data_IF_064380190833
#
_entry.id   IF_064380190833
#
_cell.length_a   1.000
_cell.length_b   1.000
_cell.length_c   1.000
_cell.angle_alpha   90.00
_cell.angle_beta   90.00
_cell.angle_gamma   90.00
#
_symmetry.space_group_name_H-M   'P 1'
#
loop_
_entity.id
_entity.type
_entity.pdbx_description
1 polymer ?
#
# COMPACT_ATOMS: atom_id res chain seq x y z
N UNK A 1 40.29 -7.76 42.12
CA UNK A 1 38.39 -7.50 41.16
C UNK A 1 38.78 -7.28 39.73
N UNK A 2 38.04 -8.03 38.74
CA UNK A 2 37.85 -7.81 37.02
C UNK A 2 36.75 -6.78 36.39
N UNK A 3 37.24 -5.67 36.53
CA UNK A 3 36.27 -4.87 35.87
C UNK A 3 35.43 -5.62 34.61
N UNK A 4 34.25 -5.58 34.26
CA UNK A 4 33.68 -5.85 32.54
C UNK A 4 33.58 -4.90 32.18
N UNK A 5 34.39 -4.65 31.36
CA UNK A 5 34.36 -3.56 30.06
C UNK A 5 33.12 -4.33 29.33
N UNK A 6 32.12 -3.66 29.10
CA UNK A 6 30.56 -3.49 28.20
C UNK A 6 31.17 -3.07 27.10
N UNK A 7 31.94 -4.03 26.18
CA UNK A 7 31.93 -3.51 24.74
C UNK A 7 30.58 -3.28 23.70
N UNK A 8 30.25 -2.06 23.90
CA UNK A 8 29.14 -1.67 23.03
C UNK A 8 28.99 -1.93 22.05
N UNK A 9 28.72 -3.08 21.33
CA UNK A 9 28.55 -3.22 19.75
C UNK A 9 27.70 -2.16 19.35
N UNK A 10 28.32 -1.44 19.05
CA UNK A 10 27.53 -0.23 17.98
C UNK A 10 26.76 -0.67 16.66
N UNK A 11 25.99 -1.19 16.81
CA UNK A 11 25.47 -1.61 15.57
C UNK A 11 25.25 -0.19 14.50
N UNK A 12 26.37 -0.20 13.64
CA UNK A 12 26.17 0.35 12.61
C UNK A 12 25.43 0.96 11.66
N UNK A 13 23.55 0.83 12.21
CA UNK A 13 23.07 1.40 10.94
C UNK A 13 23.17 2.37 10.25
N UNK A 14 23.75 2.37 9.21
CA UNK A 14 23.33 3.16 8.28
C UNK A 14 21.89 3.56 8.00
N UNK A 15 21.69 4.66 8.08
CA UNK A 15 20.48 5.39 7.57
C UNK A 15 20.30 4.88 5.76
N UNK A 16 20.17 3.23 5.24
CA UNK A 16 19.78 2.68 4.49
C UNK A 16 18.06 2.95 4.56
N UNK A 17 17.68 4.27 4.66
CA UNK A 17 16.45 4.31 4.60
C UNK A 17 15.50 3.62 3.71
N UNK A 18 14.42 3.76 3.95
CA UNK A 18 12.97 2.83 2.59
C UNK A 18 12.67 3.98 1.82
N UNK A 19 14.07 4.19 0.73
CA UNK A 19 13.77 4.95 -0.25
C UNK A 19 13.09 4.15 -1.63
N UNK A 20 12.08 4.06 -1.42
CA UNK A 20 11.27 4.19 -2.75
C UNK A 20 10.81 5.49 -3.10
N UNK A 21 11.74 5.48 -4.04
CA UNK A 21 11.79 6.71 -5.42
C UNK A 21 11.31 6.42 -6.50
N UNK A 22 10.46 7.19 -6.64
CA UNK A 22 10.04 7.55 -7.91
C UNK A 22 8.56 6.51 -8.38
N UNK A 23 7.45 6.31 -8.31
CA UNK A 23 6.70 5.47 -8.88
C UNK A 23 6.02 5.53 -10.55
N UNK A 24 5.39 4.87 -10.80
CA UNK A 24 4.41 4.86 -12.05
C UNK A 24 4.81 4.02 -13.37
N UNK A 25 4.69 2.72 -13.85
CA UNK A 25 3.24 2.05 -13.08
C UNK A 25 3.16 0.95 -13.60
N UNK A 26 2.77 -0.18 -12.83
CA UNK A 26 2.82 -1.57 -13.00
C UNK A 26 1.34 -2.76 -13.54
N UNK A 27 1.24 -3.50 -13.22
CA UNK A 27 1.27 -4.37 -14.29
C UNK A 27 -0.31 -3.94 -16.05
N UNK A 28 -0.43 -5.18 -15.99
CA UNK A 28 -1.39 -6.29 -16.16
C UNK A 28 -1.00 -7.29 -16.71
N UNK A 29 -1.89 -8.01 -16.82
CA UNK A 29 -1.42 -9.32 -17.93
C UNK A 29 -2.34 -10.36 -18.81
N UNK A 30 -2.12 -10.53 -19.92
CA UNK A 30 -3.07 -11.37 -20.55
C UNK A 30 -2.66 -12.61 -20.26
N UNK A 31 -3.65 -12.94 -19.24
CA UNK A 31 -4.88 -13.33 -19.00
C UNK A 31 -5.34 -14.74 -20.55
N UNK A 32 -5.69 -16.14 -20.11
CA UNK A 32 -6.62 -16.99 -20.91
C UNK A 32 -6.86 -18.20 -20.58
N UNK A 33 -7.83 -18.37 -19.68
CA UNK A 33 -8.68 -19.49 -19.01
C UNK A 33 -9.51 -19.85 -20.50
N UNK A 34 -10.65 -21.08 -20.13
CA UNK A 34 -11.26 -22.24 -20.57
C UNK A 34 -12.86 -22.30 -19.60
N UNK A 35 -13.76 -22.78 -20.78
CA UNK A 35 -15.46 -22.57 -20.12
C UNK A 35 -15.52 -23.47 -19.67
N UNK A 36 -16.35 -23.61 -18.24
CA UNK A 36 -17.02 -24.48 -17.27
C UNK A 36 -18.28 -24.08 -16.26
N UNK A 37 -19.29 -23.84 -16.32
CA UNK A 37 -20.47 -23.38 -15.37
C UNK A 37 -20.74 -24.17 -14.32
N UNK A 38 -20.54 -23.33 -13.06
CA UNK A 38 -21.95 -24.09 -12.51
C UNK A 38 -21.86 -22.54 -11.63
N UNK A 39 -23.21 -22.86 -10.72
CA UNK A 39 -23.88 -21.87 -9.47
C UNK A 39 -23.65 -20.51 -9.59
N UNK A 40 -24.06 -20.16 -9.46
CA UNK A 40 -24.26 -18.13 -9.59
C UNK A 40 -23.86 -18.14 -7.86
N UNK A 41 -23.13 -17.87 -7.51
CA UNK A 41 -22.50 -17.28 -6.01
C UNK A 41 -22.93 -16.59 -5.91
N UNK A 42 -23.27 -15.75 -4.24
CA UNK A 42 -23.38 -14.31 -4.41
C UNK A 42 -22.31 -13.59 -4.29
N UNK A 43 -21.50 -12.93 -5.07
CA UNK A 43 -20.42 -11.90 -4.74
C UNK A 43 -20.08 -11.10 -3.29
N UNK A 44 -19.40 -11.53 -2.80
CA UNK A 44 -19.28 -10.73 -0.89
C UNK A 44 -19.79 -9.58 -1.73
N UNK A 45 -20.18 -8.29 -0.85
CA UNK A 45 -20.20 -6.68 -0.81
C UNK A 45 -18.83 -6.45 0.02
N UNK A 46 -18.22 -5.43 -1.17
CA UNK A 46 -17.15 -5.09 -1.00
C UNK A 46 -17.11 -4.25 0.22
N UNK A 47 -16.77 -4.49 1.55
CA UNK A 47 -17.01 -3.79 2.86
C UNK A 47 -15.88 -3.74 3.20
N UNK A 48 -15.64 -1.87 3.22
CA UNK A 48 -14.40 -1.86 3.71
C UNK A 48 -14.42 -1.93 5.45
N UNK A 49 -13.20 -2.44 5.91
CA UNK A 49 -13.26 -2.86 7.37
C UNK A 49 -13.57 -1.69 8.66
N UNK A 50 -12.93 -0.88 7.74
CA UNK A 50 -12.98 0.86 8.80
C UNK A 50 -13.76 1.98 7.40
N UNK A 51 -14.24 2.65 7.76
CA UNK A 51 -14.89 3.90 7.21
C UNK A 51 -14.08 5.26 7.80
N UNK A 52 -13.44 5.46 7.14
CA UNK A 52 -12.61 6.86 7.52
C UNK A 52 -12.86 7.85 7.39
N UNK A 53 -12.62 9.23 8.73
CA UNK A 53 -13.00 10.00 8.50
C UNK A 53 -13.27 11.41 7.72
N UNK A 54 -14.48 11.74 7.21
CA UNK A 54 -14.35 12.87 6.50
C UNK A 54 -13.39 13.99 6.59
N UNK A 55 -12.84 14.26 5.43
CA UNK A 55 -11.41 15.19 5.70
C UNK A 55 -11.89 16.45 6.87
N UNK A 56 -13.04 17.00 6.69
CA UNK A 56 -13.45 18.30 7.25
C UNK A 56 -13.70 17.94 8.50
N UNK A 57 -13.25 16.74 9.01
CA UNK A 57 -13.59 15.98 10.73
C UNK A 57 -12.19 15.54 11.14
N UNK A 58 -10.90 15.28 9.64
CA UNK A 58 -9.96 15.19 10.30
C UNK A 58 -8.95 16.38 10.28
N UNK A 59 -9.71 17.29 9.77
CA UNK A 59 -8.79 18.92 10.07
C UNK A 59 -9.31 19.68 11.11
N UNK A 60 -10.52 19.48 11.35
CA UNK A 60 -11.14 19.44 12.27
C UNK A 60 -9.95 19.40 13.90
N UNK A 61 -9.99 17.78 13.74
CA UNK A 61 -9.10 17.40 14.71
C UNK A 61 -7.88 17.73 15.51
N UNK A 62 -7.15 18.11 13.85
CA UNK A 62 -5.88 18.49 13.49
C UNK A 62 -5.84 20.12 14.30
N UNK A 63 -7.30 20.92 14.47
CA UNK A 63 -7.15 22.23 14.65
C UNK A 63 -7.22 22.19 16.45
N UNK A 64 -8.35 21.17 16.64
CA UNK A 64 -8.48 20.68 18.46
C UNK A 64 -7.62 20.43 18.90
N UNK A 65 -5.93 19.58 18.27
CA UNK A 65 -5.27 19.01 18.96
C UNK A 65 -4.24 19.63 19.36
N UNK A 66 -4.27 20.09 21.09
CA UNK A 66 -3.34 20.89 21.99
C UNK A 66 -1.61 20.66 21.65
N UNK A 67 -1.37 21.09 21.83
CA UNK A 67 0.55 21.02 21.69
C UNK A 67 1.08 21.67 23.01
N UNK A 68 2.02 20.61 23.34
CA UNK A 68 2.40 21.30 24.34
C UNK A 68 4.49 21.56 24.50
N UNK A 69 5.12 22.59 24.41
CA UNK A 69 6.20 22.71 23.65
C UNK A 69 7.41 22.49 25.02
N UNK A 70 8.06 21.43 24.21
CA UNK A 70 9.01 21.02 25.39
C UNK A 70 10.47 21.10 24.90
N UNK A 71 11.41 21.34 25.92
CA UNK A 71 12.72 21.64 25.33
C UNK A 71 13.06 20.88 24.51
N UNK A 72 14.43 21.68 23.43
CA UNK A 72 15.00 21.04 22.29
C UNK A 72 15.69 19.56 22.74
N UNK A 73 15.31 18.37 21.80
CA UNK A 73 15.77 17.46 22.13
C UNK A 73 16.26 16.71 21.10
N UNK A 74 16.95 15.16 21.35
CA UNK A 74 17.39 14.86 19.97
C UNK A 74 16.84 13.24 20.09
N UNK A 75 15.46 13.17 20.00
CA UNK A 75 15.12 11.54 19.87
C UNK A 75 14.90 11.22 18.30
N UNK A 76 15.01 12.18 17.47
CA UNK A 76 14.94 11.73 16.22
C UNK A 76 16.17 12.10 15.59
N UNK A 77 17.28 11.90 16.00
CA UNK A 77 18.62 11.85 15.17
C UNK A 77 20.10 11.47 16.20
N UNK A 78 21.35 11.27 15.88
CA UNK A 78 22.10 10.39 16.24
C UNK A 78 23.02 11.40 16.33
N UNK A 79 22.60 12.78 15.99
CA UNK A 79 24.17 13.78 16.24
C UNK A 79 23.41 14.37 17.63
N UNK A 80 23.97 14.09 18.49
CA UNK A 80 24.29 14.85 19.71
C UNK A 80 24.60 16.53 20.12
N UNK A 81 25.24 17.01 19.31
CA UNK A 81 25.46 18.47 19.06
C UNK A 81 24.22 19.20 18.58
N UNK A 82 23.36 18.77 18.09
CA UNK A 82 22.61 20.00 17.10
C UNK A 82 20.41 19.01 17.67
N UNK A 83 20.75 19.85 18.89
CA UNK A 83 19.55 19.66 19.63
C UNK A 83 17.86 20.33 18.32
N UNK A 84 17.15 19.48 17.98
CA UNK A 84 15.54 19.98 17.42
C UNK A 84 14.67 20.61 17.69
N UNK A 85 13.65 21.17 17.46
CA UNK A 85 12.66 21.27 17.95
C UNK A 85 11.93 20.20 18.10
N UNK A 86 11.27 20.08 19.62
CA UNK A 86 10.37 19.01 20.16
C UNK A 86 9.01 19.36 20.86
N UNK A 87 8.01 18.99 20.41
CA UNK A 87 6.76 18.75 20.52
C UNK A 87 5.93 18.01 21.47
N UNK A 88 4.85 17.89 22.74
CA UNK A 88 4.53 17.14 22.98
C UNK A 88 3.02 17.41 22.87
N UNK A 89 2.43 16.09 22.42
CA UNK A 89 0.86 16.12 22.15
C UNK A 89 0.27 14.89 23.49
N UNK A 90 -0.65 14.66 24.01
CA UNK A 90 -1.54 13.63 24.97
C UNK A 90 -0.38 12.34 24.72
N UNK A 91 -0.19 12.17 23.40
CA UNK A 91 0.65 10.54 23.38
C UNK A 91 1.74 10.39 22.69
N UNK A 92 1.88 11.45 21.96
CA UNK A 92 3.59 11.29 21.43
C UNK A 92 4.58 12.60 22.35
N UNK A 93 5.35 12.36 21.77
CA UNK A 93 7.03 13.43 21.56
C UNK A 93 7.23 13.28 20.20
N UNK A 94 7.24 14.76 19.50
CA UNK A 94 7.45 14.65 18.49
C UNK A 94 8.53 15.81 18.01
N UNK A 95 9.82 15.18 17.20
CA UNK A 95 10.62 15.78 17.10
C UNK A 95 11.00 15.72 15.09
N UNK A 96 12.03 16.71 14.91
CA UNK A 96 12.32 16.44 13.33
C UNK A 96 13.77 15.99 12.66
N UNK A 97 14.17 15.82 12.05
CA UNK A 97 15.25 15.34 11.41
C UNK A 97 15.84 16.81 10.64
N UNK A 98 15.08 17.45 10.05
CA UNK A 98 15.18 18.43 8.97
C UNK A 98 13.94 19.78 9.48
N UNK A 99 13.07 19.34 9.57
CA UNK A 99 12.16 20.78 9.91
C UNK A 99 12.14 21.80 10.36
N UNK A 100 11.50 23.05 10.81
CA UNK A 100 11.31 23.90 11.74
C UNK A 100 10.11 23.47 12.80
N UNK A 101 10.40 24.66 13.52
CA UNK A 101 9.71 24.24 14.92
C UNK A 101 7.78 24.19 14.57
N UNK A 102 7.81 24.90 13.50
CA UNK A 102 6.18 25.47 12.82
C UNK A 102 6.05 24.17 12.24
N UNK A 103 7.05 23.22 11.68
CA UNK A 103 6.55 22.15 10.90
C UNK A 103 6.37 21.14 12.03
N UNK A 104 7.01 21.32 12.95
CA UNK A 104 7.13 19.98 14.28
C UNK A 104 5.49 19.84 14.84
N UNK A 105 4.92 21.45 15.02
CA UNK A 105 3.74 21.47 15.38
C UNK A 105 2.47 21.16 14.94
N UNK A 106 2.76 21.38 13.33
CA UNK A 106 1.71 20.88 12.69
C UNK A 106 2.14 19.24 12.12
N UNK A 107 2.69 18.99 12.16
CA UNK A 107 3.20 17.36 12.33
C UNK A 107 2.67 16.67 13.49
N UNK A 108 2.41 17.42 15.01
CA UNK A 108 2.38 16.97 15.95
C UNK A 108 1.00 16.77 16.13
N UNK A 109 0.33 17.85 15.34
CA UNK A 109 -1.06 18.21 15.34
C UNK A 109 -1.45 16.80 14.54
N UNK A 110 -1.13 16.41 13.44
CA UNK A 110 -1.59 14.82 12.43
C UNK A 110 -1.55 13.95 13.10
N UNK A 111 -0.44 13.97 13.57
CA UNK A 111 0.14 12.19 14.33
C UNK A 111 -0.75 11.92 15.19
N UNK A 112 -1.35 13.35 16.06
CA UNK A 112 -2.55 12.69 17.10
C UNK A 112 -3.69 12.55 16.82
N UNK A 113 -4.17 13.08 15.56
CA UNK A 113 -5.03 13.37 14.96
C UNK A 113 -5.59 12.05 14.47
N UNK A 114 -4.83 11.36 13.65
CA UNK A 114 -4.57 10.07 12.86
C UNK A 114 -4.46 9.05 14.13
N UNK A 115 -4.48 9.54 14.98
CA UNK A 115 -4.15 8.15 16.03
C UNK A 115 -5.01 8.02 16.69
N UNK A 116 -6.02 9.47 16.76
CA UNK A 116 -7.41 9.34 17.13
C UNK A 116 -8.25 8.84 16.88
N UNK A 117 -8.02 9.10 15.23
CA UNK A 117 -8.86 8.21 14.05
C UNK A 117 -8.68 6.51 14.20
N UNK A 118 -7.73 6.40 14.27
CA UNK A 118 -7.34 4.75 14.22
C UNK A 118 -7.63 4.00 16.20
N UNK A 119 -7.97 4.99 17.08
CA UNK A 119 -8.23 4.15 18.00
C UNK A 119 -9.78 4.04 18.42
N UNK A 120 -10.86 5.25 17.17
CA UNK A 120 -11.81 5.18 17.43
C UNK A 120 -12.31 3.86 16.17
N UNK A 121 -11.39 3.38 15.36
CA UNK A 121 -11.80 2.35 14.33
C UNK A 121 -10.95 1.20 15.39
N UNK A 122 -10.24 0.64 15.76
CA UNK A 122 -9.37 0.07 16.40
C UNK A 122 -10.11 -0.65 17.59
N UNK A 123 -10.61 0.73 18.61
CA UNK A 123 -10.93 -0.01 19.79
C UNK A 123 -10.03 0.25 20.80
N UNK A 124 -9.17 -0.11 20.47
CA UNK A 124 -7.76 -0.08 21.60
C UNK A 124 -8.10 1.06 22.75
N UNK A 125 -7.69 1.33 23.57
CA UNK A 125 -7.15 2.17 24.39
C UNK A 125 -5.94 2.61 24.67
N UNK A 126 -5.39 3.82 25.26
CA UNK A 126 -3.59 3.95 25.13
C UNK A 126 -3.30 2.92 25.90
N UNK A 127 -3.87 2.93 26.99
CA UNK A 127 -2.86 1.71 27.95
C UNK A 127 -2.81 0.41 27.38
N UNK A 128 -3.60 -0.29 26.34
CA UNK A 128 -3.99 -1.74 25.59
C UNK A 128 -1.95 -0.90 24.79
N UNK A 129 -1.77 0.04 24.49
CA UNK A 129 -0.66 0.78 24.18
C UNK A 129 -0.02 1.06 24.29
N UNK A 130 0.39 0.58 25.75
CA UNK A 130 1.67 1.37 26.87
C UNK A 130 1.72 2.49 26.94
N UNK A 131 0.55 3.24 26.44
CA UNK A 131 0.55 5.07 26.61
C UNK A 131 -0.11 5.84 27.97
N UNK A 132 0.82 6.54 28.28
CA UNK A 132 -0.16 7.16 29.38
C UNK A 132 0.79 8.41 29.79
N UNK A 133 0.26 9.39 30.50
CA UNK A 133 0.96 10.88 31.02
C UNK A 133 2.22 10.70 31.30
N UNK A 134 2.87 9.56 31.24
CA UNK A 134 4.55 9.54 31.77
C UNK A 134 5.49 8.52 30.82
N UNK A 135 4.43 7.83 29.75
CA UNK A 135 5.05 7.19 28.69
C UNK A 135 4.40 7.69 27.18
N UNK A 136 5.04 8.18 26.23
CA UNK A 136 4.39 8.45 24.89
C UNK A 136 5.20 7.76 24.24
N UNK A 137 4.71 8.13 22.39
CA UNK A 137 5.80 7.33 21.38
C UNK A 137 6.58 8.17 20.50
N UNK A 138 6.99 8.24 19.93
CA UNK A 138 8.13 8.88 19.27
C UNK A 138 8.00 9.06 17.96
N UNK A 139 7.35 10.54 17.52
CA UNK A 139 6.96 10.48 16.08
C UNK A 139 8.55 11.37 15.73
N UNK A 140 8.79 10.79 14.52
CA UNK A 140 9.85 11.71 13.65
C UNK A 140 9.78 12.05 12.28
N UNK A 141 9.50 13.47 12.32
CA UNK A 141 8.96 13.87 11.14
C UNK A 141 10.35 14.58 10.20
N UNK A 142 10.35 14.25 8.76
CA UNK A 142 11.25 14.70 7.93
C UNK A 142 10.55 15.76 6.70
N UNK A 143 11.42 16.94 6.69
CA UNK A 143 10.51 17.64 5.95
C UNK A 143 11.19 17.42 4.30
N UNK A 144 11.98 16.09 4.16
CA UNK A 144 13.16 16.23 3.20
C UNK A 144 11.86 15.63 1.36
N UNK A 145 10.50 15.67 1.41
CA UNK A 145 9.51 15.62 0.93
C UNK A 145 8.71 16.61 0.66
N UNK A 146 8.25 17.33 1.70
CA UNK A 146 7.81 18.59 1.13
C UNK A 146 8.30 19.12 -0.06
N UNK A 147 6.54 19.36 -0.74
CA UNK A 147 6.72 19.53 -2.71
C UNK A 147 7.26 18.43 -3.28
N UNK A 148 7.26 17.39 -3.14
CA UNK A 148 7.68 16.10 -4.00
C UNK A 148 5.95 15.56 -3.69
N UNK A 149 5.97 14.55 -4.67
CA UNK A 149 4.56 13.54 -4.32
C UNK A 149 5.47 11.98 -3.81
N UNK A 150 6.40 11.70 -3.61
CA UNK A 150 6.83 10.64 -3.18
C UNK A 150 6.97 10.66 -1.35
N UNK A 151 6.10 10.18 -0.56
CA UNK A 151 5.68 9.84 0.54
C UNK A 151 6.38 8.99 1.39
N UNK A 152 6.98 8.74 2.30
CA UNK A 152 7.59 7.67 2.58
C UNK A 152 7.79 7.74 4.19
N UNK A 153 7.62 6.50 5.17
CA UNK A 153 7.88 5.90 6.50
C UNK A 153 8.62 5.17 6.92
N UNK A 154 8.57 4.58 8.61
CA UNK A 154 8.64 3.18 8.81
C UNK A 154 8.30 3.63 9.99
N UNK A 155 7.55 2.66 10.48
CA UNK A 155 6.63 2.15 12.50
C UNK A 155 7.74 1.09 12.83
N UNK A 156 8.21 1.38 14.11
CA UNK A 156 9.03 0.73 14.82
C UNK A 156 8.11 0.65 15.83
N UNK A 157 8.28 -0.21 17.03
CA UNK A 157 7.97 -0.62 18.26
C UNK A 157 8.37 0.89 19.13
N UNK A 158 7.09 1.37 20.08
CA UNK A 158 7.20 2.92 20.33
C UNK A 158 7.60 4.04 19.54
N UNK A 159 7.58 3.40 18.50
CA UNK A 159 8.30 4.82 17.19
C UNK A 159 7.57 4.94 15.99
N UNK A 160 7.26 5.73 15.08
CA UNK A 160 7.35 5.75 13.88
C UNK A 160 8.27 7.22 13.07
N UNK A 161 8.51 6.75 11.68
CA UNK A 161 9.31 7.63 11.05
C UNK A 161 8.27 8.10 10.09
N UNK A 162 8.25 9.46 9.48
CA UNK A 162 7.32 9.75 8.31
C UNK A 162 7.63 11.02 7.47
N UNK A 163 7.97 10.98 6.18
CA UNK A 163 7.89 12.17 5.53
C UNK A 163 6.86 12.52 4.46
N UNK A 164 6.24 13.22 4.45
CA UNK A 164 4.97 13.71 3.75
C UNK A 164 5.50 14.86 2.71
N UNK A 165 4.54 14.86 1.85
CA UNK A 165 4.60 15.50 0.82
C UNK A 165 4.06 17.15 0.95
N UNK A 166 3.06 17.08 2.39
CA UNK A 166 3.05 18.61 2.54
C UNK A 166 2.31 18.43 4.17
N UNK A 167 2.69 19.41 4.62
CA UNK A 167 1.77 19.21 5.95
C UNK A 167 0.49 20.55 6.08
N UNK A 168 0.27 21.10 4.94
CA UNK A 168 -1.04 22.37 4.86
C UNK A 168 -2.12 21.47 4.19
N UNK A 169 -3.38 21.70 5.79
CA UNK A 169 -4.33 20.94 5.63
C UNK A 169 -5.44 21.35 4.29
N UNK A 170 -4.74 22.58 3.48
CA UNK A 170 -5.72 23.21 2.33
C UNK A 170 -5.47 22.18 1.36
N UNK A 171 -3.71 21.78 1.39
CA UNK A 171 -3.12 21.47 0.06
C UNK A 171 -4.01 19.73 -0.97
N UNK A 172 -4.14 19.82 -2.01
CA UNK A 172 -4.79 18.60 -2.10
C UNK A 172 -4.64 17.24 -2.14
N UNK A 173 -2.88 17.18 -1.76
CA UNK A 173 -2.35 15.95 -1.52
C UNK A 173 -2.22 16.06 0.27
N UNK A 174 -2.65 16.80 0.67
CA UNK A 174 -3.21 16.33 2.38
C UNK A 174 -3.78 15.20 2.92
N UNK A 175 -4.92 14.75 1.77
CA UNK A 175 -5.23 13.00 1.99
C UNK A 175 -4.31 12.38 2.33
N UNK A 176 -2.97 12.20 1.20
CA UNK A 176 -1.76 10.77 1.09
C UNK A 176 -1.33 11.68 2.33
N UNK A 177 -0.82 12.63 2.75
CA UNK A 177 -0.35 13.27 4.27
C UNK A 177 -1.11 12.39 5.28
N UNK A 178 -2.29 12.15 5.33
CA UNK A 178 -3.33 11.59 6.47
C UNK A 178 -3.15 10.19 6.23
N UNK A 179 -3.35 9.86 4.89
CA UNK A 179 -3.38 7.97 4.83
C UNK A 179 -1.85 7.53 5.40
N UNK A 180 -0.70 8.23 4.59
CA UNK A 180 0.67 7.71 5.47
C UNK A 180 0.79 7.78 6.73
N UNK A 181 0.32 8.80 7.48
CA UNK A 181 0.47 9.16 8.71
C UNK A 181 -0.75 7.90 9.48
N UNK A 182 -1.35 7.46 9.20
CA UNK A 182 -1.94 6.39 9.63
C UNK A 182 -1.60 4.65 9.66
N UNK A 183 -1.42 4.60 8.10
CA UNK A 183 -0.53 3.47 7.81
C UNK A 183 1.34 3.26 8.58
N UNK A 184 1.50 4.54 8.76
CA UNK A 184 2.69 4.10 9.49
C UNK A 184 2.95 4.20 11.13
N UNK A 185 1.58 4.50 11.77
CA UNK A 185 1.15 4.22 12.71
C UNK A 185 0.29 2.74 13.18
N UNK A 186 0.07 2.10 12.24
CA UNK A 186 -0.74 1.11 12.11
C UNK A 186 0.82 0.00 12.56
N UNK A 187 1.82 0.08 12.01
CA UNK A 187 3.03 -0.60 12.11
C UNK A 187 3.10 -0.49 13.20
N UNK A 188 3.66 0.76 14.14
CA UNK A 188 3.71 1.12 15.74
C UNK A 188 2.71 0.14 16.59
N UNK A 189 0.97 0.22 16.17
CA UNK A 189 0.16 -0.50 16.43
C UNK A 189 0.46 -1.93 16.35
N UNK A 190 0.79 -2.39 15.40
CA UNK A 190 1.14 -3.70 15.37
C UNK A 190 2.45 -3.98 15.98
N UNK A 191 3.55 -3.61 15.99
CA UNK A 191 4.46 -3.80 16.75
C UNK A 191 4.44 -3.81 18.46
N UNK A 192 3.33 -3.03 18.89
CA UNK A 192 3.37 -2.83 20.09
C UNK A 192 2.64 -3.66 20.68
N UNK A 193 1.67 -4.30 20.31
CA UNK A 193 0.66 -5.24 20.59
C UNK A 193 1.58 -6.78 20.35
N UNK A 194 2.36 -6.75 19.64
CA UNK A 194 3.61 -7.45 19.77
C UNK A 194 4.25 -8.22 21.17
N UNK A 195 5.08 -6.69 21.15
CA UNK A 195 5.47 -6.67 22.69
C UNK A 195 7.47 -6.64 22.41
N UNK A 196 7.26 -6.65 21.32
CA UNK A 196 9.11 -6.98 20.84
C UNK A 196 8.86 -6.54 19.57
N UNK A 197 10.13 -5.99 18.85
CA UNK A 197 10.54 -5.88 17.19
C UNK A 197 10.75 -7.47 17.12
N UNK A 198 11.19 -8.82 17.88
CA UNK A 198 11.44 -9.54 16.57
C UNK A 198 9.90 -10.35 16.18
N UNK A 199 9.09 -10.69 16.81
CA UNK A 199 7.84 -10.90 16.15
C UNK A 199 7.07 -10.02 15.42
N UNK A 200 6.92 -8.62 15.67
CA UNK A 200 7.32 -7.68 14.04
C UNK A 200 7.67 -8.07 13.10
N UNK A 201 9.45 -8.19 12.90
CA UNK A 201 10.28 -9.06 12.04
C UNK A 201 9.58 -10.47 11.25
N UNK A 202 8.42 -10.96 11.85
CA UNK A 202 8.03 -12.55 11.76
C UNK A 202 6.12 -12.24 11.28
N UNK A 203 6.08 -11.35 11.42
CA UNK A 203 4.56 -11.50 10.79
C UNK A 203 4.66 -11.24 9.31
N UNK A 204 4.28 -11.82 8.38
CA UNK A 204 4.44 -11.48 6.90
C UNK A 204 4.16 -10.43 6.52
N UNK A 205 4.90 -9.90 5.50
CA UNK A 205 5.10 -8.64 4.60
C UNK A 205 3.81 -8.16 4.05
N UNK A 206 2.94 -8.84 3.79
CA UNK A 206 1.65 -9.03 3.11
C UNK A 206 0.68 -8.70 4.09
N UNK A 207 0.46 -9.32 5.21
CA UNK A 207 -0.15 -8.75 6.05
C UNK A 207 0.16 -7.91 6.75
N UNK A 208 1.35 -6.82 7.09
CA UNK A 208 2.05 -6.15 7.97
C UNK A 208 1.39 -4.80 7.04
N UNK A 209 1.78 -5.18 5.36
CA UNK A 209 1.86 -3.86 4.82
C UNK A 209 0.33 -4.09 4.46
N UNK A 210 -0.63 -4.69 3.89
CA UNK A 210 -1.91 -5.07 3.66
C UNK A 210 -2.91 -4.34 4.54
N UNK A 211 -3.01 -5.12 5.95
CA UNK A 211 -3.51 -3.96 7.22
C UNK A 211 -3.25 -3.19 7.45
N UNK A 212 -1.91 -2.21 7.39
CA UNK A 212 -1.38 -0.81 7.36
C UNK A 212 -1.94 0.00 6.48
N UNK A 213 -2.29 -0.62 4.85
CA UNK A 213 -2.88 0.07 4.13
C UNK A 213 -4.74 0.21 4.34
N UNK A 214 -5.32 -0.90 4.71
CA UNK A 214 -6.47 -1.01 5.18
C UNK A 214 -6.67 -0.04 6.25
N UNK A 215 -5.92 -0.07 7.48
CA UNK A 215 -5.70 0.74 8.71
C UNK A 215 -6.01 2.02 8.67
N UNK A 216 -4.86 2.30 7.43
CA UNK A 216 -4.76 4.01 6.95
C UNK A 216 -5.85 4.33 6.21
N UNK A 217 -7.01 3.69 5.48
CA UNK A 217 -8.29 3.68 5.07
C UNK A 217 -8.18 4.39 3.63
N UNK A 218 -7.13 3.52 2.54
CA UNK A 218 -7.11 3.44 1.29
C UNK A 218 -8.09 2.71 0.92
N UNK A 219 -8.56 3.77 0.05
CA UNK A 219 -9.73 3.36 -0.58
C UNK A 219 -9.23 1.86 -1.55
N UNK A 220 -10.13 0.79 -1.11
CA UNK A 220 -10.19 -0.64 -2.12
C UNK A 220 -10.36 -0.64 -3.30
N UNK A 221 -9.20 -0.71 -4.08
CA UNK A 221 -8.97 -0.91 -5.58
C UNK A 221 -9.37 -2.21 -5.97
N UNK A 222 -10.70 -2.74 -6.53
CA UNK A 222 -10.65 -3.93 -6.69
C UNK A 222 -9.62 -3.82 -8.10
N UNK A 223 -8.95 -4.89 -7.66
CA UNK A 223 -8.08 -5.29 -8.28
C UNK A 223 -9.04 -6.45 -9.21
N UNK A 224 -8.78 -6.98 -10.34
CA UNK A 224 -9.49 -8.31 -10.55
C UNK A 224 -9.69 -9.33 -10.20
N UNK A 225 -8.90 -9.70 -9.35
CA UNK A 225 -8.32 -10.69 -8.32
C UNK A 225 -9.73 -11.20 -7.24
N UNK A 226 -11.20 -11.93 -8.09
CA UNK A 226 -12.46 -12.51 -7.54
C UNK A 226 -11.50 -13.55 -6.43
N UNK A 227 -12.01 -13.89 -5.57
CA UNK A 227 -12.45 -14.82 -4.62
C UNK A 227 -11.76 -16.32 -5.61
N UNK A 228 -12.36 -16.84 -6.98
CA UNK A 228 -12.00 -17.78 -7.60
C UNK A 228 -10.67 -17.64 -8.69
N UNK A 229 -9.86 -16.29 -8.40
CA UNK A 229 -8.84 -16.36 -9.24
C UNK A 229 -7.58 -16.70 -8.11
N UNK A 230 -7.44 -15.98 -6.70
CA UNK A 230 -6.71 -16.84 -5.55
C UNK A 230 -7.27 -18.49 -5.23
N UNK A 231 -8.02 -19.20 -5.73
CA UNK A 231 -8.29 -20.54 -5.71
C UNK A 231 -8.12 -21.44 -6.60
N UNK A 232 -7.62 -20.35 -8.41
CA UNK A 232 -7.08 -20.97 -9.19
C UNK A 232 -5.46 -20.69 -9.42
N UNK A 233 -5.21 -19.54 -9.14
CA UNK A 233 -4.10 -18.88 -9.24
C UNK A 233 -3.47 -19.06 -7.78
N UNK A 234 -3.21 -20.16 -7.13
CA UNK A 234 -2.55 -20.00 -5.46
C UNK A 234 -0.94 -19.96 -5.98
N UNK A 235 -0.77 -20.53 -6.84
CA UNK A 235 0.33 -19.94 -7.96
C UNK A 235 0.91 -18.56 -8.23
N UNK A 236 0.42 -17.48 -8.06
CA UNK A 236 -0.09 -16.01 -8.08
C UNK A 236 0.13 -15.41 -7.13
N UNK A 237 -0.07 -15.67 -5.94
CA UNK A 237 -0.56 -14.89 -4.89
C UNK A 237 0.92 -14.35 -4.11
N UNK A 238 0.39 -12.47 -3.42
CA UNK A 238 2.19 -12.76 -2.69
C UNK A 238 1.94 -12.89 -1.42
N UNK A 239 1.02 -13.73 -1.29
CA UNK A 239 0.99 -14.14 0.04
C UNK A 239 2.45 -15.18 0.49
N UNK A 240 3.03 -15.72 -0.41
CA UNK A 240 4.32 -16.36 -0.91
C UNK A 240 5.22 -15.10 -0.70
N UNK A 241 5.10 -13.96 -0.13
CA UNK A 241 5.96 -12.36 0.15
C UNK A 241 5.94 -12.56 1.89
N UNK A 242 6.40 -12.82 3.05
CA UNK A 242 6.42 -13.66 4.12
C UNK A 242 7.86 -11.83 4.37
N UNK A 243 8.79 -11.57 3.94
CA UNK A 243 9.95 -10.47 4.03
C UNK A 243 10.11 -9.76 3.43
N UNK A 244 10.69 -8.68 3.55
CA UNK A 244 11.26 -7.58 3.27
C UNK A 244 12.48 -8.06 2.13
N UNK A 245 12.40 -9.29 2.78
CA UNK A 245 13.88 -9.46 1.77
C UNK A 245 13.73 -10.81 0.73
N UNK A 246 12.46 -10.97 0.88
CA UNK A 246 11.16 -12.20 -0.42
C UNK A 246 11.31 -10.66 -1.40
N UNK A 247 10.05 -9.82 -0.92
CA UNK A 247 10.48 -8.60 -1.54
C UNK A 247 11.39 -8.04 -2.54
N UNK A 248 12.53 -7.68 -2.02
CA UNK A 248 13.39 -7.54 -2.83
C UNK A 248 13.94 -8.35 -3.90
N UNK A 249 13.85 -9.76 -3.67
CA UNK A 249 14.39 -10.85 -4.44
C UNK A 249 13.36 -10.91 -5.47
N UNK A 250 11.96 -10.89 -5.34
CA UNK A 250 11.09 -10.92 -6.33
C UNK A 250 11.33 -9.73 -7.04
N UNK A 251 11.74 -8.37 -6.28
CA UNK A 251 11.87 -7.09 -7.22
C UNK A 251 13.11 -6.86 -8.05
N UNK A 252 13.81 -7.97 -7.44
CA UNK A 252 15.40 -7.91 -8.27
C UNK A 252 15.14 -8.28 -10.03
N UNK A 253 13.95 -9.25 -10.38
CA UNK A 253 13.88 -9.23 -11.65
C UNK A 253 13.19 -8.34 -12.27
N UNK A 254 13.80 -8.41 -13.41
CA UNK A 254 13.30 -6.87 -14.12
C UNK A 254 11.63 -6.65 -14.52
N UNK A 255 11.29 -8.14 -15.18
CA UNK A 255 9.74 -8.19 -15.75
C UNK A 255 8.77 -8.24 -14.47
N UNK A 256 8.71 -8.66 -13.34
CA UNK A 256 8.28 -8.33 -12.42
C UNK A 256 8.77 -7.12 -11.88
N UNK A 257 9.55 -6.41 -11.47
CA UNK A 257 10.18 -4.93 -11.74
C UNK A 257 9.57 -4.17 -12.95
N UNK A 258 8.53 -4.38 -13.87
CA UNK A 258 7.75 -3.95 -14.80
C UNK A 258 6.46 -4.28 -14.53
N UNK A 259 6.01 -5.00 -14.07
CA UNK A 259 4.84 -5.82 -13.00
C UNK A 259 4.21 -5.94 -11.80
N UNK A 260 4.65 -5.19 -10.78
CA UNK A 260 4.38 -4.73 -9.61
C UNK A 260 5.69 -3.48 -8.44
N UNK A 261 5.31 -2.44 -8.60
CA UNK A 261 6.33 -1.47 -7.95
C UNK A 261 5.26 -0.77 -6.77
N UNK A 262 4.37 -0.16 -8.25
CA UNK A 262 2.80 0.65 -7.50
C UNK A 262 1.85 -0.14 -7.19
N UNK A 263 1.81 -0.73 -7.47
CA UNK A 263 1.00 -2.21 -6.77
C UNK A 263 1.11 -3.01 -6.12
N UNK A 264 2.40 -3.46 -5.66
CA UNK A 264 2.77 -4.47 -4.70
C UNK A 264 1.68 -4.45 -3.01
N UNK A 265 1.68 -3.64 -2.68
CA UNK A 265 0.56 -2.90 -1.95
C UNK A 265 -0.74 -2.87 -1.76
N UNK A 266 -1.13 -2.56 -3.46
CA UNK A 266 -2.07 -3.14 -3.49
C UNK A 266 -2.67 -4.21 -3.60
N UNK A 267 -1.47 -5.47 -3.60
CA UNK A 267 -1.90 -6.50 -4.11
C UNK A 267 -2.13 -7.32 -2.16
N UNK A 268 -1.12 -6.67 -1.78
CA UNK A 268 -0.97 -6.87 0.05
C UNK A 268 -2.37 -6.62 0.22
N UNK A 269 -3.01 -5.50 0.32
CA UNK A 269 -4.38 -4.93 0.83
C UNK A 269 -5.55 -5.81 0.62
N UNK A 270 -5.47 -6.39 -0.90
CA UNK A 270 -6.48 -7.03 -1.45
C UNK A 270 -6.73 -8.56 -0.63
N UNK A 271 -5.36 -9.12 -0.45
CA UNK A 271 -5.18 -10.23 0.70
C UNK A 271 -5.91 -10.07 1.60
N UNK A 272 -5.98 -9.13 2.42
CA UNK A 272 -6.69 -9.00 3.45
C UNK A 272 -7.44 -8.14 3.44
N UNK A 273 -8.15 -7.82 2.42
CA UNK A 273 -9.64 -7.37 1.47
C UNK A 273 -10.53 -8.78 1.88
N UNK A 274 -9.46 -9.76 1.08
CA UNK A 274 -10.04 -11.02 0.69
C UNK A 274 -10.77 -11.20 2.39
N UNK A 275 -10.01 -11.45 3.25
CA UNK A 275 -10.58 -11.92 4.43
C UNK A 275 -11.73 -11.07 5.23
N UNK A 276 -11.57 -9.86 4.83
CA UNK A 276 -12.40 -8.97 5.44
C UNK A 276 -14.16 -9.13 4.07
N UNK A 277 -13.71 -9.71 3.22
CA UNK A 277 -14.86 -9.60 2.38
C UNK A 277 -15.77 -11.57 3.02
N UNK A 278 -14.88 -12.20 3.32
CA UNK A 278 -15.18 -13.60 4.00
C UNK A 278 -15.44 -13.23 5.64
N UNK A 279 -15.89 -12.15 6.07
CA UNK A 279 -15.79 -11.93 7.49
C UNK A 279 -14.85 -11.40 8.49
N UNK A 280 -13.80 -11.31 8.24
CA UNK A 280 -12.77 -10.64 9.09
C UNK A 280 -13.11 -9.50 9.36
N UNK A 281 -13.32 -9.57 11.51
CA UNK A 281 -13.57 -8.48 12.20
C UNK A 281 -12.46 -7.71 12.52
N UNK A 282 -12.44 -6.24 12.77
CA UNK A 282 -11.28 -5.35 13.50
C UNK A 282 -10.65 -6.48 14.77
N UNK A 283 -11.51 -6.64 15.04
CA UNK A 283 -11.32 -7.46 16.72
C UNK A 283 -10.63 -8.60 15.90
N UNK A 284 -10.55 -9.33 14.82
CA UNK A 284 -9.93 -10.42 14.62
C UNK A 284 -8.79 -10.10 14.12
N UNK A 285 -8.39 -9.39 13.71
CA UNK A 285 -7.20 -8.46 12.91
C UNK A 285 -6.24 -8.88 14.18
N UNK A 286 -6.57 -7.88 15.16
CA UNK A 286 -6.49 -7.65 16.67
C UNK A 286 -5.93 -8.60 17.28
N UNK A 287 -6.86 -9.64 17.14
CA UNK A 287 -6.28 -10.89 17.81
C UNK A 287 -5.33 -11.62 17.70
N UNK A 288 -5.56 -11.55 16.04
CA UNK A 288 -4.41 -12.36 14.99
C UNK A 288 -3.10 -11.78 15.15
N UNK A 289 -2.81 -10.46 15.48
CA UNK A 289 -1.18 -9.87 15.37
C UNK A 289 -1.05 -10.26 17.09
N UNK A 290 -2.19 -9.85 17.93
CA UNK A 290 -1.55 -10.38 19.49
C UNK A 290 -1.08 -12.09 19.69
N UNK A 291 -1.60 -13.10 18.75
CA UNK A 291 -2.18 -14.58 19.00
C UNK A 291 -0.97 -14.97 18.00
N UNK A 292 -0.06 -14.17 17.09
CA UNK A 292 1.02 -14.79 16.08
C UNK A 292 2.26 -14.47 16.80
N UNK A 293 2.62 -13.53 18.36
CA UNK A 293 3.67 -13.50 19.28
C UNK A 293 3.61 -14.60 19.92
N UNK A 294 2.70 -15.42 20.65
CA UNK A 294 2.32 -16.04 21.48
C UNK A 294 2.76 -18.14 20.43
N UNK A 295 1.85 -17.71 19.23
CA UNK A 295 1.73 -18.99 18.62
C UNK A 295 2.09 -19.43 16.66
N UNK A 296 3.26 -18.30 16.69
CA UNK A 296 3.64 -17.92 15.10
C UNK A 296 2.14 -17.65 14.66
N UNK A 297 2.53 -16.99 13.54
CA UNK A 297 1.43 -16.15 12.34
C UNK A 297 0.56 -17.47 11.61
N UNK A 298 0.62 -18.30 11.37
CA UNK A 298 0.59 -19.60 10.53
C UNK A 298 -0.62 -20.22 11.55
N UNK A 299 -0.34 -20.79 12.83
CA UNK A 299 -1.62 -20.93 13.66
C UNK A 299 -2.13 -20.00 13.83
N UNK A 300 -2.13 -18.67 14.09
CA UNK A 300 -2.98 -17.77 14.42
C UNK A 300 -3.99 -17.67 13.41
N UNK A 301 -3.19 -17.55 11.93
CA UNK A 301 -4.46 -16.86 11.08
C UNK A 301 -5.24 -18.63 10.65
N UNK A 302 -4.43 -19.74 10.98
CA UNK A 302 -5.26 -21.16 10.89
C UNK A 302 -6.54 -21.11 11.64
N UNK A 303 -6.34 -20.31 13.05
CA UNK A 303 -7.62 -20.40 14.05
C UNK A 303 -8.06 -19.25 13.10
N UNK A 304 -8.56 -18.06 12.52
CA UNK A 304 -9.29 -17.12 12.16
C UNK A 304 -9.81 -18.09 10.52
N UNK A 305 -9.26 -19.08 10.10
CA UNK A 305 -9.69 -19.11 8.66
C UNK A 305 -10.77 -20.06 9.21
N UNK A 306 -10.54 -20.97 10.22
CA UNK A 306 -11.30 -22.02 10.53
C UNK A 306 -12.56 -21.55 11.27
N UNK A 307 -12.44 -20.20 12.23
CA UNK A 307 -13.74 -19.23 11.99
C UNK A 307 -14.51 -18.53 11.30
N UNK A 308 -13.85 -18.06 9.75
CA UNK A 308 -14.52 -17.40 8.72
C UNK A 308 -14.88 -18.51 7.86
N UNK A 309 -14.89 -19.99 8.11
CA UNK A 309 -14.89 -21.18 6.86
C UNK A 309 -14.44 -20.43 5.51
N UNK A 310 -13.36 -20.55 5.71
CA UNK A 310 -13.07 -20.37 4.40
C UNK A 310 -13.26 -21.56 3.28
N UNK A 311 -13.34 -21.04 1.71
CA UNK A 311 -13.87 -22.47 1.02
C UNK A 311 -11.54 -22.71 0.85
N UNK A 312 -10.68 -21.68 1.05
CA UNK A 312 -9.45 -22.08 0.77
C UNK A 312 -8.66 -21.38 1.84
N UNK A 313 -7.65 -21.95 2.81
CA UNK A 313 -7.06 -21.12 3.75
C UNK A 313 -5.78 -20.73 3.10
N UNK A 314 -4.85 -19.85 3.93
CA UNK A 314 -3.91 -19.48 3.57
C UNK A 314 -2.96 -19.91 3.16
N UNK A 315 -2.72 -21.40 3.90
CA UNK A 315 -1.73 -22.42 4.81
C UNK A 315 -1.74 -23.38 2.72
N UNK A 316 -2.32 -23.27 2.42
CA UNK A 316 -3.21 -23.96 1.07
C UNK A 316 -2.98 -22.95 -0.22
N UNK A 317 -3.15 -22.02 0.00
CA UNK A 317 -2.98 -20.95 -1.19
C UNK A 317 -1.59 -20.13 -1.19
N UNK A 318 -0.40 -20.70 0.00
CA UNK A 318 1.27 -20.11 -0.12
C UNK A 318 1.67 -21.08 -0.36
N UNK A 319 2.29 -20.48 -1.64
CA UNK A 319 3.39 -20.90 -2.30
C UNK A 319 4.72 -20.34 -1.89
N UNK A 320 5.82 -21.37 -1.74
CA UNK A 320 7.57 -20.72 -1.63
C UNK A 320 7.49 -19.70 -2.86
N UNK A 321 8.18 -18.41 -2.38
CA UNK A 321 8.65 -17.61 -3.07
C UNK A 321 9.62 -17.27 -4.16
N UNK A 322 9.98 -18.58 -4.87
CA UNK A 322 11.00 -18.75 -6.37
C UNK A 322 9.40 -19.70 -7.23
N UNK A 323 8.89 -20.39 -6.64
CA UNK A 323 7.27 -20.82 -7.10
C UNK A 323 6.43 -19.50 -7.49
N UNK A 324 6.01 -18.58 -7.01
CA UNK A 324 5.19 -17.48 -7.36
C UNK A 324 6.15 -16.54 -8.16
N UNK A 325 7.62 -16.33 -7.63
CA UNK A 325 8.49 -15.46 -8.64
C UNK A 325 8.28 -15.92 -10.08
N UNK A 326 8.63 -17.56 -10.50
CA UNK A 326 8.28 -17.99 -11.65
C UNK A 326 7.17 -18.16 -12.10
N UNK A 327 6.30 -18.27 -11.41
CA UNK A 327 4.76 -18.71 -11.95
C UNK A 327 4.02 -17.32 -12.47
N UNK A 328 4.63 -15.86 -11.82
CA UNK A 328 4.23 -14.81 -12.26
C UNK A 328 5.18 -14.38 -13.40
N UNK A 329 6.37 -14.74 -13.65
CA UNK A 329 7.32 -14.71 -14.98
C UNK A 329 6.75 -15.31 -15.91
N UNK A 330 6.17 -16.52 -16.28
CA UNK A 330 5.48 -17.29 -17.06
C UNK A 330 4.16 -16.78 -17.51
N UNK A 331 3.57 -15.81 -16.63
CA UNK A 331 2.38 -15.56 -16.76
C UNK A 331 2.55 -13.99 -17.47
N UNK A 332 3.93 -13.30 -16.67
CA UNK A 332 3.57 -12.33 -17.92
C UNK A 332 4.38 -12.52 -19.52
N UNK A 333 5.35 -13.70 -19.34
CA UNK A 333 5.47 -14.21 -20.72
C UNK A 333 4.59 -14.80 -21.53
N UNK A 334 2.83 -14.69 -21.08
CA UNK A 334 1.68 -15.34 -21.62
C UNK A 334 0.87 -14.51 -22.37
N UNK A 335 1.35 -12.99 -21.99
CA UNK A 335 0.52 -11.53 -22.93
C UNK A 335 0.94 -11.48 -24.20
N UNK A 336 -0.07 -12.36 -24.92
CA UNK A 336 0.30 -12.20 -26.38
C UNK A 336 -1.14 -12.23 -26.89
N UNK A 337 -1.61 -10.74 -27.05
CA UNK A 337 -2.76 -10.47 -27.78
C UNK A 337 -2.48 -9.14 -28.48
N UNK A 338 -1.77 -9.34 -29.93
CA UNK A 338 -1.35 -8.70 -30.91
C UNK A 338 -2.06 -7.92 -31.82
N UNK A 339 -3.06 -7.32 -31.55
CA UNK A 339 -4.13 -6.54 -32.41
C UNK A 339 -3.11 -4.96 -32.65
N UNK A 340 -3.66 -4.51 -33.60
CA UNK A 340 -3.17 -3.25 -34.04
C UNK A 340 -3.47 -1.98 -33.40
N UNK A 341 -2.67 -1.30 -32.93
CA UNK A 341 -2.25 0.33 -32.68
C UNK A 341 -2.60 1.16 -33.55
N UNK A 342 -3.68 2.19 -33.85
CA UNK A 342 -3.01 3.34 -34.57
C UNK A 342 -3.16 4.45 -33.96
N UNK A 343 -2.58 5.49 -33.96
CA UNK A 343 -2.71 7.24 -33.67
C UNK A 343 -2.11 8.03 -34.38
N UNK A 344 -2.32 9.33 -34.11
CA UNK A 344 -1.43 10.92 -34.21
C UNK A 344 -0.88 11.43 -33.23
N UNK A 345 -0.67 10.66 -32.36
CA UNK A 345 -0.09 11.55 -30.83
C UNK A 345 1.58 11.62 -31.10
N UNK A 346 1.71 12.43 -30.81
CA UNK A 346 2.94 13.22 -31.64
C UNK A 346 4.24 13.08 -30.67
N UNK A 347 3.68 12.47 -29.21
CA UNK A 347 4.65 11.70 -28.23
C UNK A 347 4.23 10.34 -27.73
N UNK A 348 5.59 9.68 -26.93
CA UNK A 348 5.68 8.20 -26.85
C UNK A 348 4.71 7.74 -25.70
N UNK A 349 3.48 7.24 -26.60
CA UNK A 349 2.09 6.34 -25.75
C UNK A 349 2.96 5.33 -25.16
N UNK A 350 3.32 5.11 -23.66
CA UNK A 350 3.52 4.80 -23.05
C UNK A 350 2.34 2.69 -22.77
N UNK A 351 1.35 3.42 -22.16
CA UNK A 351 0.64 2.70 -21.70
C UNK A 351 -1.03 2.93 -22.82
N UNK A 352 -1.73 1.72 -22.75
CA UNK A 352 -3.38 1.53 -23.06
C UNK A 352 -3.88 1.27 -21.47
N UNK A 353 -5.01 2.36 -21.07
CA UNK A 353 -6.15 1.72 -19.98
C UNK A 353 -7.33 2.01 -20.35
N UNK A 354 -7.80 0.54 -19.80
CA UNK A 354 -9.27 0.63 -20.56
C UNK A 354 -10.24 0.28 -19.42
N UNK A 355 -11.01 1.27 -19.45
CA UNK A 355 -12.19 1.63 -18.30
C UNK A 355 -13.65 0.85 -18.18
N UNK A 356 -14.44 0.74 -17.21
CA UNK A 356 -15.99 0.57 -17.21
C UNK A 356 -16.45 1.41 -18.27
N UNK A 357 -17.08 1.08 -19.21
CA UNK A 357 -17.74 2.10 -19.62
C UNK A 357 -18.43 3.50 -18.83
N UNK A 358 -18.37 4.57 -18.79
CA UNK A 358 -18.61 5.80 -18.19
C UNK A 358 -18.03 5.95 -16.79
N UNK A 359 -17.32 5.05 -16.64
CA UNK A 359 -16.49 4.94 -15.09
C UNK A 359 -15.20 5.40 -14.96
N UNK A 360 -14.63 5.50 -13.84
CA UNK A 360 -13.01 5.19 -13.55
C UNK A 360 -12.10 4.42 -13.33
N UNK A 361 -13.63 3.18 -12.87
CA UNK A 361 -13.51 1.73 -12.91
C UNK A 361 -12.36 1.15 -14.05
N UNK A 362 -10.77 1.05 -14.01
CA UNK A 362 -9.78 0.10 -14.91
C UNK A 362 -10.23 -1.00 -14.81
N UNK A 363 -9.93 -1.85 -15.92
CA UNK A 363 -10.68 -2.74 -15.87
C UNK A 363 -9.51 -3.69 -16.58
N UNK A 364 -8.52 -2.76 -17.07
CA UNK A 364 -7.65 -3.62 -17.51
C UNK A 364 -6.64 -2.48 -18.03
N UNK A 365 -4.96 -2.79 -17.75
CA UNK A 365 -4.30 -1.92 -18.79
C UNK A 365 -3.05 -2.36 -19.97
N UNK A 366 -2.09 -1.67 -20.52
CA UNK A 366 -2.05 -2.77 -21.61
C UNK A 366 -0.10 -1.83 -22.40
N UNK A 367 0.92 -2.48 -22.67
CA UNK A 367 1.75 -1.84 -23.12
C UNK A 367 1.61 -1.32 -25.04
N UNK A 368 2.23 -0.57 -25.24
CA UNK A 368 2.17 -0.40 -26.69
C UNK A 368 3.72 -0.55 -27.45
N UNK A 369 3.37 -1.14 -28.87
CA UNK A 369 4.96 -1.08 -29.30
C UNK A 369 4.10 -0.61 -30.91
N UNK A 370 4.63 1.10 -30.95
CA UNK A 370 4.29 2.37 -31.89
C UNK A 370 5.42 1.05 -32.95
N UNK A 371 6.37 0.67 -32.71
CA UNK A 371 7.52 0.46 -34.04
C UNK A 371 6.77 -1.14 -34.97
N UNK A 372 5.48 -1.50 -34.28
CA UNK A 372 5.11 -2.55 -34.53
C UNK A 372 3.52 -2.57 -35.04
N UNK A 373 3.22 -1.04 -34.81
CA UNK A 373 1.68 -0.70 -34.80
C UNK A 373 1.08 -1.93 -34.24
N UNK A 374 1.94 -2.34 -32.82
CA UNK A 374 0.37 -2.95 -31.89
C UNK A 374 0.50 -2.56 -30.51
N UNK A 375 -0.38 -2.99 -29.95
CA UNK A 375 -0.72 -2.89 -28.40
C UNK A 375 -0.38 -4.54 -28.38
N UNK A 376 -0.31 -4.89 -26.30
CA UNK A 376 -0.13 -5.90 -25.93
C UNK A 376 -1.44 -5.76 -24.53
N UNK A 377 -2.84 -6.14 -24.32
CA UNK A 377 -3.67 -5.63 -23.72
C UNK A 377 -2.84 -7.09 -22.17
N UNK A 378 -3.29 -6.57 -20.93
CA UNK A 378 -2.91 -7.52 -20.16
C UNK A 378 -4.33 -7.56 -19.16
N UNK A 379 -5.02 -8.40 -19.53
CA UNK A 379 -6.41 -9.23 -19.27
C UNK A 379 -7.44 -9.66 -20.50
N UNK A 380 -7.99 -10.99 -19.81
CA UNK A 380 -8.86 -10.90 -20.73
C UNK A 380 -10.29 -9.86 -19.90
N UNK A 381 -10.83 -8.78 -20.92
CA UNK A 381 -11.60 -8.19 -20.46
C UNK A 381 -12.64 -9.06 -21.05
N UNK A 382 -13.77 -9.20 -20.01
CA UNK A 382 -15.04 -9.22 -20.51
C UNK A 382 -15.56 -8.95 -21.80
N UNK A 383 -16.74 -9.78 -22.03
CA UNK A 383 -17.53 -9.47 -22.90
C UNK A 383 -18.07 -7.80 -22.52
N UNK A 384 -17.98 -7.10 -23.25
CA UNK A 384 -18.73 -5.89 -23.24
C UNK A 384 -18.17 -4.57 -24.20
N UNK A 385 -18.70 -3.18 -23.50
CA UNK A 385 -18.23 -2.37 -24.08
C UNK A 385 -17.65 -1.46 -22.44
N UNK A 386 -16.22 -0.76 -23.24
CA UNK A 386 -15.34 -0.04 -22.33
C UNK A 386 -14.94 1.46 -22.78
N UNK A 387 -14.24 2.14 -22.17
CA UNK A 387 -13.78 3.55 -22.87
C UNK A 387 -12.48 2.99 -22.52
N UNK A 388 -11.54 3.74 -23.72
CA UNK A 388 -10.06 3.00 -23.76
C UNK A 388 -9.19 4.19 -24.20
N UNK A 389 -8.10 4.86 -23.02
CA UNK A 389 -7.31 5.67 -23.18
C UNK A 389 -5.82 5.47 -23.56
N UNK A 390 -4.84 6.33 -23.95
CA UNK A 390 -3.82 6.12 -24.05
C UNK A 390 -2.93 7.42 -23.37
N UNK A 391 -1.76 6.59 -22.27
CA UNK A 391 -1.03 7.58 -21.33
C UNK A 391 0.29 7.77 -22.22
N UNK A 392 0.19 9.04 -22.31
CA UNK A 392 1.88 9.77 -22.66
C UNK A 392 2.49 10.43 -21.48
N UNK A 393 3.71 9.58 -20.73
CA UNK A 393 4.77 9.59 -20.41
C UNK A 393 5.58 11.33 -20.82
N UNK A 394 5.12 12.28 -20.11
CA UNK A 394 6.81 13.60 -19.79
C UNK A 394 7.34 13.84 -19.65
N UNK A 395 7.20 12.91 -17.98
CA UNK A 395 8.38 13.08 -17.09
C UNK A 395 8.22 11.92 -16.50
N UNK A 396 9.12 11.99 -15.00
CA UNK A 396 8.62 11.44 -14.19
C UNK A 396 6.97 11.25 -13.46
N UNK A 397 6.96 12.61 -13.71
CA UNK A 397 5.16 12.55 -12.91
C UNK A 397 3.81 12.97 -13.29
N UNK A 398 4.31 13.58 -14.71
CA UNK A 398 3.09 14.34 -15.51
C UNK A 398 3.02 13.50 -16.65
N UNK A 399 2.00 12.91 -17.29
CA UNK A 399 1.09 11.57 -17.88
C UNK A 399 0.02 12.39 -18.75
N UNK A 400 -0.01 12.76 -19.87
CA UNK A 400 -0.96 12.65 -20.53
C UNK A 400 -1.85 11.89 -21.10
N UNK A 401 -3.49 11.70 -20.83
CA UNK A 401 -4.17 11.05 -21.16
C UNK A 401 -5.05 11.05 -22.66
N UNK A 402 -4.97 10.80 -23.56
CA UNK A 402 -5.64 10.63 -24.47
C UNK A 402 -6.45 10.00 -24.87
N UNK A 403 -8.75 10.61 -24.46
CA UNK A 403 -8.96 9.49 -24.87
C UNK A 403 -10.77 10.59 -24.41
N UNK A 404 -11.59 9.56 -23.94
CA UNK A 404 -12.31 8.34 -23.89
C UNK A 404 -11.92 7.92 -25.57
N UNK A 405 -11.65 6.95 -26.16
CA UNK A 405 -12.07 6.40 -27.58
C UNK A 405 -13.65 4.62 -26.68
N UNK A 406 -14.39 5.00 -27.45
CA UNK A 406 -15.63 3.60 -27.65
C UNK A 406 -14.69 2.57 -27.90
N UNK A 407 -14.62 1.26 -26.79
CA UNK A 407 -14.54 -0.05 -27.11
C UNK A 407 -15.06 -1.09 -26.99
N UNK A 408 -15.61 -2.16 -27.75
CA UNK A 408 -15.81 -3.16 -27.43
C UNK A 408 -15.35 -4.76 -27.61
N UNK A 409 -15.81 -5.21 -26.70
CA UNK A 409 -14.66 -6.84 -26.75
C UNK A 409 -15.87 -7.86 -27.13
N UNK A 410 -14.92 -8.94 -27.49
CA UNK A 410 -16.58 -10.19 -28.22
C UNK A 410 -15.28 -11.50 -28.12
N UNK A 411 -15.64 -12.18 -27.60
CA UNK A 411 -15.35 -13.60 -27.23
C UNK A 411 -13.92 -13.29 -26.41
N UNK A 412 -14.22 -12.23 -25.38
CA UNK A 412 -12.88 -11.88 -24.78
C UNK A 412 -11.48 -11.75 -25.76
N UNK A 413 -11.57 -10.85 -26.85
CA UNK A 413 -11.13 -10.39 -27.41
C UNK A 413 -10.93 -8.74 -28.09
N UNK A 414 -10.05 -7.70 -27.52
CA UNK A 414 -9.68 -6.56 -28.07
C UNK A 414 -9.45 -6.44 -29.29
N UNK A 415 -10.38 -6.02 -30.16
CA UNK A 415 -10.15 -5.56 -31.51
C UNK A 415 -8.86 -4.08 -31.54
N UNK A 416 -8.44 -3.62 -32.60
CA UNK A 416 -7.66 -3.07 -33.21
C UNK A 416 -8.27 -1.60 -32.05
N UNK A 417 -7.41 -0.95 -31.59
CA UNK A 417 -7.51 0.45 -31.17
C UNK A 417 -6.83 1.57 -31.75
N UNK A 418 -7.99 2.80 -32.11
CA UNK A 418 -7.21 3.95 -32.59
C UNK A 418 -8.17 5.17 -32.03
N UNK A 419 -6.20 5.83 -31.93
CA UNK A 419 -6.41 7.07 -31.24
C UNK A 419 -6.17 8.25 -31.63
N UNK A 420 -6.61 8.27 -33.61
CA UNK A 420 -6.47 9.53 -34.31
C UNK A 420 -7.62 9.97 -33.66
N UNK A 421 -6.86 11.52 -33.64
CA UNK A 421 -8.11 12.20 -33.26
C UNK A 421 -8.58 12.69 -32.14
N UNK A 422 -8.34 11.24 -31.20
CA UNK A 422 -8.31 11.31 -29.65
C UNK A 422 -8.43 13.17 -28.68
N UNK A 423 -9.21 13.44 -28.15
CA UNK A 423 -8.85 14.31 -27.29
C UNK A 423 -7.71 14.35 -26.34
N UNK A 424 -7.07 15.07 -25.99
CA UNK A 424 -6.20 15.50 -25.01
C UNK A 424 -7.19 15.72 -23.55
N UNK A 425 -6.70 14.47 -22.69
CA UNK A 425 -7.34 15.35 -21.19
C UNK A 425 -6.33 16.26 -20.57
N UNK A 426 -6.92 17.42 -20.19
CA UNK A 426 -6.14 17.87 -19.05
C UNK A 426 -6.49 18.05 -17.31
N UNK A 427 -5.52 17.86 -16.59
CA UNK A 427 -6.13 18.45 -15.07
C UNK A 427 -6.25 19.31 -15.48
#
# INVERSE_FOLDING_TARGET
>A
MKSKNLAALGILLTLVGCGGGDSDSKPSGDNGGNEGGNGGEPTPPATNLITSWPMSKVIAEIAATNVTQTVDSNVCSNDNNHKKPTVETANFIVSTMNGTQDDVIKAAKITQASFNELLVHTKLTPAELNLSANSKWTACFSNKNIGTDNSQGTGYPDRFDFAPSTLDVTHPDFTDTSILTKHELFHTIQAELLGDSEPYDHLPRWFQEGSAELFAGRHIRITSHKHDEFAIDADRTPLSIETYNDELAVMSEPLIKAAYEDHMYNLYHDNVNYLVAQGLSVKDTLTLIRDSSGQQFDTAIGAVEQKLNLPTPYIELRDDVNSYRNNVIDTLHKQEITAAYIDDIQANVSQIIITSKGKEDTVATGSVNRAQNQYAINGRIADGNYDAYASVKLGENDDIMYGPIDVTVKNNVLGSLDFTGAPALAD
#
